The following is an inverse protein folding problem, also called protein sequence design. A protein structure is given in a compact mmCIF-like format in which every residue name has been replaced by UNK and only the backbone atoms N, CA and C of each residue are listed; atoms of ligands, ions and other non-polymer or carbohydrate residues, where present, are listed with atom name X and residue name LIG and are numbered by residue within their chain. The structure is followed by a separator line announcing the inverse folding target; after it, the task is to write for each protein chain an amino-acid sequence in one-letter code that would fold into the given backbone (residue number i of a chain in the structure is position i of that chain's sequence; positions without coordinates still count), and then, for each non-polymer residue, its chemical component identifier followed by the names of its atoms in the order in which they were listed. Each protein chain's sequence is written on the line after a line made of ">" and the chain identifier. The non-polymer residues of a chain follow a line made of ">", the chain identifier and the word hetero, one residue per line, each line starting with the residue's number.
data_IF_551155665358
#
_entry.id   IF_551155665358
#
_cell.length_a   1.000
_cell.length_b   1.000
_cell.length_c   1.000
_cell.angle_alpha   90.00
_cell.angle_beta   90.00
_cell.angle_gamma   90.00
#
_symmetry.space_group_name_H-M   'P 1'
#
loop_
_entity.id
_entity.type
_entity.pdbx_description
1 polymer ?
#
# COMPACT_ATOMS: atom_id res chain seq x y z
N UNK A 1 12.17 31.09 13.13
CA UNK A 1 10.56 31.87 13.33
C UNK A 1 9.97 31.06 14.01
N UNK A 2 9.04 31.21 15.18
CA UNK A 2 7.76 30.49 16.22
C UNK A 2 6.47 30.84 15.20
N UNK A 3 6.23 29.61 14.34
CA UNK A 3 5.01 29.53 14.47
C UNK A 3 3.90 29.61 14.95
N UNK A 4 3.42 30.85 15.41
CA UNK A 4 2.30 30.91 16.10
C UNK A 4 0.95 30.28 15.50
N UNK A 5 0.59 29.46 16.43
CA UNK A 5 -1.06 29.29 15.83
C UNK A 5 -1.64 30.45 15.57
N UNK A 6 -2.62 29.96 14.43
CA UNK A 6 -3.06 31.25 14.05
C UNK A 6 -4.45 31.33 14.83
N UNK A 7 -4.68 30.87 16.05
CA UNK A 7 -6.05 31.35 16.57
C UNK A 7 -7.71 30.31 16.27
N UNK A 8 -7.49 29.81 15.04
CA UNK A 8 -8.32 29.67 14.49
C UNK A 8 -8.56 28.26 14.70
N UNK A 9 -8.01 26.84 15.71
CA UNK A 9 -8.33 26.03 15.83
C UNK A 9 -7.82 25.04 14.35
N UNK A 10 -7.11 25.55 13.45
CA UNK A 10 -6.29 24.68 12.51
C UNK A 10 -4.85 24.55 12.76
N UNK A 11 -4.65 22.90 12.01
CA UNK A 11 -3.46 22.34 12.45
C UNK A 11 -2.96 22.28 11.28
N UNK A 12 -1.69 22.52 11.23
CA UNK A 12 -0.90 22.49 9.95
C UNK A 12 -0.33 20.65 9.68
N UNK A 13 -0.33 20.56 7.88
CA UNK A 13 -0.40 19.17 7.73
C UNK A 13 1.39 18.97 7.36
N UNK A 14 1.37 17.41 7.59
CA UNK A 14 3.07 16.87 7.32
C UNK A 14 2.75 17.12 5.61
N UNK A 15 4.26 17.43 5.22
CA UNK A 15 4.45 17.21 3.94
C UNK A 15 3.79 16.05 3.04
N UNK A 16 3.91 15.22 3.69
CA UNK A 16 3.40 13.90 2.79
C UNK A 16 2.23 14.33 2.73
N UNK A 17 1.28 14.94 3.73
CA UNK A 17 -0.06 15.40 4.11
C UNK A 17 -0.80 16.65 2.72
N UNK A 18 0.65 17.12 2.74
CA UNK A 18 -0.07 18.61 1.21
C UNK A 18 0.30 18.00 0.36
N UNK A 19 1.47 17.17 -0.11
CA UNK A 19 1.49 15.99 -1.35
C UNK A 19 -0.16 15.47 -1.69
N UNK A 20 -0.49 14.91 -0.97
CA UNK A 20 -1.83 14.16 -0.99
C UNK A 20 -2.74 15.36 -1.08
N UNK A 21 -3.27 16.29 -0.20
CA UNK A 21 -3.79 17.35 -0.52
C UNK A 21 -4.07 17.99 -1.87
N UNK A 22 -2.72 18.16 -2.36
CA UNK A 22 -2.52 18.86 -4.05
C UNK A 22 -3.04 17.66 -5.04
N UNK A 23 -2.75 16.14 -4.83
CA UNK A 23 -3.36 15.40 -5.81
C UNK A 23 -4.46 15.38 -5.71
N UNK A 24 -5.50 15.28 -3.98
CA UNK A 24 -6.37 15.26 -4.06
C UNK A 24 -7.24 16.42 -4.99
N UNK A 25 -6.86 17.68 -4.71
CA UNK A 25 -7.35 18.84 -5.29
C UNK A 25 -7.51 18.77 -6.97
N UNK A 26 -6.14 18.13 -7.46
CA UNK A 26 -6.12 17.95 -8.95
C UNK A 26 -7.33 16.85 -9.76
N UNK A 27 -7.58 15.99 -8.77
CA UNK A 27 -8.24 14.59 -9.10
C UNK A 27 -9.68 14.43 -7.98
N UNK A 28 -10.34 14.86 -7.33
CA UNK A 28 -10.98 15.09 -6.48
C UNK A 28 -12.06 13.91 -6.50
N UNK A 29 -12.55 13.09 -7.71
CA UNK A 29 -13.29 12.17 -8.11
C UNK A 29 -12.46 10.98 -8.11
N UNK A 30 -10.79 10.77 -7.77
CA UNK A 30 -10.05 9.59 -7.66
C UNK A 30 -9.83 9.18 -6.73
N UNK A 31 -9.78 7.77 -6.73
CA UNK A 31 -10.24 6.74 -5.81
C UNK A 31 -8.70 6.39 -5.50
N UNK A 32 -7.43 6.61 -5.90
CA UNK A 32 -6.25 6.45 -5.78
C UNK A 32 -5.33 6.25 -4.66
N UNK A 33 -6.51 6.91 -3.97
CA UNK A 33 -5.63 7.35 -2.30
C UNK A 33 -6.68 6.20 -1.52
N UNK A 34 -8.01 5.59 -1.99
CA UNK A 34 -8.72 5.26 -1.19
C UNK A 34 -8.07 3.70 -0.86
N UNK A 35 -8.09 3.67 0.85
CA UNK A 35 -7.79 2.65 1.25
C UNK A 35 -8.98 2.10 2.25
N UNK A 36 -9.16 0.27 1.74
CA UNK A 36 -10.47 -0.19 2.30
C UNK A 36 -10.29 -1.27 2.48
N UNK A 37 -10.82 -1.85 3.46
CA UNK A 37 -10.83 -2.91 4.19
C UNK A 37 -12.75 -3.31 4.80
N UNK A 38 -12.92 -4.56 4.19
CA UNK A 38 -14.05 -4.88 4.61
C UNK A 38 -13.88 -6.27 5.71
N UNK A 39 -14.97 -6.46 6.47
CA UNK A 39 -15.47 -8.11 6.86
C UNK A 39 -16.85 -8.27 6.62
N UNK A 40 -16.72 -9.58 6.80
CA UNK A 40 -18.31 -10.13 6.14
C UNK A 40 -18.30 -10.78 7.81
N UNK A 41 -19.71 -10.62 7.99
CA UNK A 41 -19.75 -10.44 9.55
C UNK A 41 -21.44 -11.63 9.71
N UNK A 42 -21.18 -12.72 10.77
CA UNK A 42 -22.17 -14.10 10.10
C UNK A 42 -22.72 -14.35 11.83
N UNK A 43 -23.66 -14.06 12.30
CA UNK A 43 -25.00 -13.82 11.25
C UNK A 43 -24.56 -12.24 11.30
N UNK A 44 -25.84 -11.64 10.32
CA UNK A 44 -25.56 -10.15 10.75
C UNK A 44 -25.78 -9.02 11.37
N UNK A 45 -24.91 -8.43 11.84
CA UNK A 45 -24.55 -7.82 12.79
C UNK A 45 -26.06 -6.69 12.99
N UNK A 46 -26.12 -6.29 14.68
CA UNK A 46 -27.01 -5.20 15.10
C UNK A 46 -26.32 -4.26 14.62
N UNK A 47 -27.24 -3.32 13.64
CA UNK A 47 -26.95 -2.16 13.30
C UNK A 47 -26.78 -0.75 13.94
N UNK A 48 -27.56 -1.18 15.27
CA UNK A 48 -26.94 -0.02 16.34
C UNK A 48 -25.59 -0.31 17.14
N UNK A 49 -25.72 -1.59 17.40
CA UNK A 49 -24.69 -1.85 18.17
C UNK A 49 -23.27 -1.59 17.28
N UNK A 50 -23.30 -1.62 15.78
CA UNK A 50 -22.09 -1.60 15.14
C UNK A 50 -22.13 -0.01 14.71
N UNK A 51 -23.37 0.74 14.78
CA UNK A 51 -23.27 2.31 14.43
C UNK A 51 -22.36 3.09 15.83
N UNK A 52 -22.64 2.64 17.31
CA UNK A 52 -22.11 2.35 18.51
C UNK A 52 -20.48 2.95 18.64
N UNK A 53 -20.28 1.62 18.04
CA UNK A 53 -18.94 1.02 17.98
C UNK A 53 -17.74 1.83 16.87
N UNK A 54 -18.74 2.28 15.62
CA UNK A 54 -18.08 3.39 14.49
C UNK A 54 -17.75 4.52 15.56
N UNK A 55 -18.88 5.26 16.23
CA UNK A 55 -18.92 6.39 17.09
C UNK A 55 -17.66 6.24 17.92
N UNK A 56 -17.68 5.14 18.71
CA UNK A 56 -16.68 4.70 19.59
C UNK A 56 -15.12 5.15 18.95
N UNK A 57 -14.53 4.74 18.13
CA UNK A 57 -13.39 4.38 16.82
C UNK A 57 -13.50 6.06 16.12
N UNK A 58 -14.44 6.45 16.02
CA UNK A 58 -14.24 8.15 15.56
C UNK A 58 -14.03 8.66 16.33
N UNK A 59 -14.05 8.45 17.54
CA UNK A 59 -14.16 9.68 18.99
C UNK A 59 -12.42 9.34 19.23
N UNK A 60 -11.96 8.27 18.94
CA UNK A 60 -10.51 7.90 19.98
C UNK A 60 -9.72 8.17 18.59
N UNK A 61 -10.03 8.73 17.61
CA UNK A 61 -9.12 8.62 16.53
C UNK A 61 -9.63 10.19 15.98
N UNK A 62 -8.48 11.26 15.90
CA UNK A 62 -9.11 12.54 15.37
C UNK A 62 -8.97 12.45 14.20
N UNK A 63 -8.45 11.63 13.36
CA UNK A 63 -7.75 11.72 12.12
C UNK A 63 -9.15 11.33 11.05
N UNK A 64 -9.62 10.81 11.73
CA UNK A 64 -11.13 10.28 11.14
C UNK A 64 -11.95 10.94 10.96
N UNK A 65 -11.80 12.18 11.83
CA UNK A 65 -13.12 13.26 11.75
C UNK A 65 -12.60 14.61 11.29
N UNK A 66 -10.82 14.48 10.54
CA UNK A 66 -10.67 15.60 10.20
C UNK A 66 -11.13 16.17 8.79
N UNK A 67 -11.38 17.62 8.76
CA UNK A 67 -11.64 18.30 7.57
C UNK A 67 -10.59 19.11 6.82
N UNK A 68 -10.34 19.26 5.75
CA UNK A 68 -9.17 19.81 5.36
C UNK A 68 -9.71 21.22 4.24
N UNK A 69 -8.73 22.37 4.23
CA UNK A 69 -8.92 23.49 3.54
C UNK A 69 -7.49 24.08 3.28
N UNK A 70 -7.47 24.73 1.93
CA UNK A 70 -6.43 25.62 1.93
C UNK A 70 -6.94 26.64 2.86
N UNK A 71 -5.68 27.33 3.24
CA UNK A 71 -5.70 28.95 4.09
C UNK A 71 -5.21 29.66 3.39
N UNK A 72 -4.58 31.00 3.49
CA UNK A 72 -3.93 32.43 3.54
C UNK A 72 -1.91 31.74 4.35
N UNK A 73 -2.17 30.64 4.89
CA UNK A 73 -0.93 30.29 5.57
C UNK A 73 -0.63 28.83 4.77
N UNK A 74 -1.16 28.21 3.92
CA UNK A 74 -1.14 26.88 2.95
C UNK A 74 -2.17 26.28 3.36
N UNK A 75 -2.23 24.57 3.10
CA UNK A 75 -3.52 24.20 3.24
C UNK A 75 -3.29 23.55 4.98
N UNK A 76 -4.21 23.35 5.38
CA UNK A 76 -4.89 22.74 7.18
C UNK A 76 -5.79 21.86 7.09
N UNK A 77 -5.56 21.50 8.31
CA UNK A 77 -7.05 20.97 8.55
C UNK A 77 -7.64 21.18 10.00
N UNK A 78 -8.72 20.47 10.32
CA UNK A 78 -9.27 21.24 11.35
C UNK A 78 -10.05 20.06 12.26
N UNK A 79 -10.23 19.63 13.11
CA UNK A 79 -10.70 18.06 13.88
C UNK A 79 -12.09 18.73 14.12
N UNK A 80 -12.85 17.47 13.63
CA UNK A 80 -14.78 18.03 13.87
C UNK A 80 -15.25 17.47 15.49
N UNK A 81 -15.94 17.43 16.17
CA UNK A 81 -16.62 17.55 17.51
C UNK A 81 -16.48 15.62 16.60
N UNK A 82 -17.16 14.98 17.45
CA UNK A 82 -17.36 13.56 17.58
C UNK A 82 -18.86 13.62 17.37
N UNK A 83 -19.19 12.43 16.40
CA UNK A 83 -20.29 12.54 15.36
C UNK A 83 -20.84 13.51 14.35
N UNK A 84 -20.38 14.80 13.98
CA UNK A 84 -20.40 15.19 13.15
C UNK A 84 -19.89 14.45 11.43
N UNK A 85 -19.52 13.85 11.76
CA UNK A 85 -18.64 12.99 10.39
C UNK A 85 -18.41 11.81 10.37
N UNK A 86 -18.30 10.90 9.67
CA UNK A 86 -18.00 9.49 10.11
C UNK A 86 -19.05 8.25 10.49
N UNK A 87 -20.38 8.58 10.66
CA UNK A 87 -21.19 7.81 10.85
C UNK A 87 -21.61 5.98 10.21
N UNK A 88 -21.99 5.29 10.50
CA UNK A 88 -22.29 4.40 10.05
C UNK A 88 -23.45 4.33 9.01
N UNK A 89 -22.87 4.36 7.74
CA UNK A 89 -24.02 4.05 6.95
C UNK A 89 -24.97 2.78 6.76
N UNK A 90 -26.07 2.30 6.30
CA UNK A 90 -26.61 1.04 6.37
C UNK A 90 -27.15 0.88 5.44
N UNK A 91 -26.99 -0.21 4.69
CA UNK A 91 -27.81 -0.36 3.38
C UNK A 91 -28.32 -1.79 3.39
N UNK A 92 -29.94 -1.85 3.31
CA UNK A 92 -30.17 -3.41 3.23
C UNK A 92 -30.07 -3.98 1.58
N UNK A 93 -29.35 -4.97 1.66
CA UNK A 93 -29.23 -5.18 0.53
C UNK A 93 -30.09 -6.99 0.02
N UNK A 94 -31.31 -7.13 0.74
CA UNK A 94 -32.02 -8.49 0.63
C UNK A 94 -31.86 -8.68 -1.07
N UNK A 95 -31.56 -10.34 -0.74
CA UNK A 95 -31.38 -10.56 -2.33
C UNK A 95 -30.48 -10.78 -3.32
N UNK A 96 -29.30 -9.63 -2.45
CA UNK A 96 -28.00 -9.89 -3.67
C UNK A 96 -27.39 -10.58 -3.34
N UNK A 97 -26.92 -11.24 -4.47
CA UNK A 97 -25.73 -12.40 -4.81
C UNK A 97 -24.67 -12.08 -4.13
N UNK A 98 -23.71 -12.72 -4.93
CA UNK A 98 -21.95 -12.52 -4.04
C UNK A 98 -21.37 -11.35 -5.19
N UNK A 99 -21.76 -11.68 -6.13
CA UNK A 99 -21.43 -10.76 -7.24
C UNK A 99 -22.00 -9.25 -7.38
N UNK A 100 -23.41 -9.11 -7.05
CA UNK A 100 -23.75 -8.08 -7.03
C UNK A 100 -23.50 -7.42 -5.74
N UNK A 101 -23.09 -7.98 -4.55
CA UNK A 101 -22.82 -7.77 -3.30
C UNK A 101 -21.49 -6.74 -3.81
N UNK A 102 -20.33 -7.87 -4.61
CA UNK A 102 -18.59 -7.24 -4.87
C UNK A 102 -19.09 -5.71 -5.76
N UNK A 103 -20.09 -5.61 -6.30
CA UNK A 103 -19.94 -4.38 -7.42
C UNK A 103 -20.49 -3.00 -6.33
N UNK A 104 -21.62 -3.76 -5.53
CA UNK A 104 -22.00 -2.40 -4.16
C UNK A 104 -20.50 -2.29 -3.56
N UNK A 105 -19.74 -3.34 -3.21
CA UNK A 105 -18.18 -3.09 -2.23
C UNK A 105 -17.76 -1.81 -3.21
N UNK A 106 -17.50 -2.49 -4.33
CA UNK A 106 -16.30 -1.34 -5.03
C UNK A 106 -17.00 0.00 -5.39
N UNK A 107 -18.48 -0.06 -5.84
CA UNK A 107 -19.15 1.20 -5.99
C UNK A 107 -18.79 2.12 -4.50
N UNK A 108 -18.89 1.54 -3.43
CA UNK A 108 -18.34 2.48 -1.83
C UNK A 108 -17.24 2.33 -2.17
N UNK A 109 -16.39 1.95 -2.87
CA UNK A 109 -15.04 2.28 -2.54
C UNK A 109 -14.84 3.25 -3.46
N UNK A 110 -15.09 3.36 -4.61
CA UNK A 110 -14.57 4.17 -5.88
C UNK A 110 -15.59 5.34 -5.46
N UNK A 111 -16.50 5.60 -4.72
CA UNK A 111 -17.12 6.78 -3.91
C UNK A 111 -15.95 8.30 -3.97
N UNK A 112 -15.96 9.08 -4.23
CA UNK A 112 -15.16 10.31 -3.98
C UNK A 112 -15.45 10.31 -2.38
N UNK A 113 -14.80 11.29 -2.00
CA UNK A 113 -14.00 11.65 -0.42
C UNK A 113 -13.96 13.30 -0.60
N UNK A 114 -15.18 14.39 0.11
CA UNK A 114 -15.11 15.74 0.04
C UNK A 114 -14.46 15.82 1.40
N UNK A 115 -13.21 15.91 1.09
CA UNK A 115 -12.57 16.06 2.59
C UNK A 115 -12.75 17.37 3.34
N UNK A 116 -13.32 18.33 2.39
CA UNK A 116 -13.42 19.56 3.13
C UNK A 116 -15.02 19.99 3.94
N UNK A 117 -15.36 19.04 4.19
CA UNK A 117 -16.90 18.66 4.75
C UNK A 117 -17.02 17.56 5.36
N UNK A 118 -16.95 16.48 5.17
CA UNK A 118 -17.17 15.46 5.18
C UNK A 118 -15.67 14.39 5.51
N UNK A 119 -14.90 15.12 5.49
CA UNK A 119 -13.70 13.99 6.18
C UNK A 119 -13.25 13.55 5.36
N UNK A 120 -12.27 12.45 6.12
CA UNK A 120 -11.04 11.07 4.89
C UNK A 120 -12.06 9.50 5.48
N UNK A 121 -13.33 9.61 6.46
CA UNK A 121 -13.21 8.21 6.84
C UNK A 121 -14.69 7.67 6.13
N UNK A 122 -15.03 6.92 5.80
CA UNK A 122 -16.79 6.03 5.27
C UNK A 122 -17.20 4.86 6.56
N UNK A 123 -17.82 4.58 6.50
CA UNK A 123 -18.13 2.98 7.31
C UNK A 123 -19.19 2.74 6.88
N UNK A 124 -19.49 1.78 5.99
CA UNK A 124 -20.49 1.34 5.33
C UNK A 124 -21.16 -0.49 5.92
N UNK A 125 -22.21 -0.82 5.93
CA UNK A 125 -23.15 -1.89 6.86
C UNK A 125 -23.69 -2.16 5.28
N UNK A 126 -22.91 -3.51 4.73
CA UNK A 126 -24.28 -4.09 3.48
C UNK A 126 -24.43 -5.58 4.05
N UNK A 127 -26.23 -4.90 4.24
CA UNK A 127 -26.67 -6.59 5.44
C UNK A 127 -27.89 -7.54 4.19
N UNK A 128 -27.46 -8.14 4.31
CA UNK A 128 -28.19 -9.57 3.59
C UNK A 128 -28.79 -9.67 4.63
N UNK A 129 -30.02 -10.86 4.80
CA UNK A 129 -30.84 -11.41 5.43
C UNK A 129 -30.29 -12.30 6.42
N UNK A 130 -28.86 -12.75 6.38
CA UNK A 130 -28.42 -13.90 6.93
C UNK A 130 -26.60 -13.00 7.34
N UNK A 131 -26.11 -12.57 7.07
CA UNK A 131 -25.03 -11.96 7.00
C UNK A 131 -24.86 -10.49 6.36
N UNK A 132 -23.69 -9.99 6.31
CA UNK A 132 -23.74 -8.34 6.40
C UNK A 132 -21.65 -8.73 5.55
N UNK A 133 -21.62 -7.56 5.02
CA UNK A 133 -20.42 -6.89 4.70
C UNK A 133 -20.02 -5.45 5.55
N UNK A 134 -19.25 -5.59 6.67
CA UNK A 134 -18.92 -4.25 7.13
C UNK A 134 -17.67 -3.86 6.18
N UNK A 135 -17.72 -1.99 6.07
CA UNK A 135 -16.96 -1.60 4.92
C UNK A 135 -16.16 -0.82 5.75
N UNK A 136 -14.54 -0.10 5.65
CA UNK A 136 -14.24 1.10 6.38
C UNK A 136 -13.39 1.37 4.83
N UNK A 137 -13.90 2.67 4.77
CA UNK A 137 -12.92 3.09 3.67
C UNK A 137 -12.47 4.38 3.92
N UNK A 138 -11.56 4.73 4.10
CA UNK A 138 -10.58 5.59 4.44
C UNK A 138 -10.01 6.44 2.82
N UNK A 139 -9.84 7.83 2.96
CA UNK A 139 -8.70 8.49 2.37
C UNK A 139 -7.26 8.47 2.64
N UNK A 140 -6.56 8.29 2.08
CA UNK A 140 -4.94 7.79 2.69
C UNK A 140 -4.06 9.47 2.93
N UNK A 141 -4.71 9.94 3.41
CA UNK A 141 -4.39 11.57 3.81
C UNK A 141 -4.25 11.22 5.37
N UNK A 142 -5.23 10.64 6.03
CA UNK A 142 -5.56 10.21 7.64
C UNK A 142 -4.90 8.94 8.14
N UNK A 143 -4.88 8.11 6.63
CA UNK A 143 -4.13 6.52 7.44
C UNK A 143 -3.03 6.10 6.45
N UNK A 144 -2.71 4.98 7.20
CA UNK A 144 -1.78 4.26 6.45
C UNK A 144 -2.23 2.15 6.39
N UNK A 145 -1.44 1.68 5.71
CA UNK A 145 -1.56 0.09 6.21
C UNK A 145 -2.34 -0.72 7.66
N UNK A 146 -1.03 0.48 8.14
CA UNK A 146 -1.15 0.21 10.03
C UNK A 146 -2.21 0.55 10.42
N UNK A 147 -2.44 1.50 9.78
CA UNK A 147 -3.78 2.19 10.35
C UNK A 147 -5.31 1.83 10.42
N UNK A 148 -5.07 0.80 8.85
CA UNK A 148 -6.60 0.38 8.83
C UNK A 148 -6.85 -0.69 9.46
N UNK A 149 -5.13 -1.34 10.10
CA UNK A 149 -5.82 -2.66 10.94
C UNK A 149 -6.12 -2.09 12.61
N UNK A 150 -5.91 -0.98 13.05
CA UNK A 150 -5.68 -0.36 13.86
C UNK A 150 -7.08 -0.21 14.06
N UNK A 151 -7.67 0.62 13.10
CA UNK A 151 -9.15 0.66 13.00
C UNK A 151 -10.08 -0.58 13.18
N UNK A 152 -9.69 -1.59 12.15
CA UNK A 152 -10.08 -2.89 12.48
C UNK A 152 -10.37 -3.43 13.92
N UNK A 153 -9.19 -3.66 14.41
CA UNK A 153 -9.11 -4.03 16.08
C UNK A 153 -10.28 -3.23 16.86
N UNK A 154 -10.00 -1.84 16.87
CA UNK A 154 -10.82 -1.06 17.62
C UNK A 154 -12.48 -1.60 17.19
N UNK A 155 -12.45 -1.39 16.21
CA UNK A 155 -14.11 -1.66 15.32
C UNK A 155 -14.73 -2.64 16.07
N UNK A 156 -13.53 -3.72 15.64
CA UNK A 156 -14.24 -5.69 16.43
C UNK A 156 -14.51 -5.58 17.74
N UNK A 157 -13.30 -4.82 18.37
CA UNK A 157 -13.42 -4.78 20.22
C UNK A 157 -14.70 -3.97 20.45
N UNK A 158 -14.24 -2.64 19.88
CA UNK A 158 -15.95 -1.91 20.29
C UNK A 158 -17.44 -2.86 20.42
N UNK A 159 -17.24 -3.18 19.04
CA UNK A 159 -18.65 -3.67 18.91
C UNK A 159 -18.51 -5.23 19.83
N UNK A 160 -17.77 -6.47 20.15
CA UNK A 160 -17.99 -7.47 20.88
C UNK A 160 -17.89 -6.63 22.78
N UNK A 161 -17.78 -6.14 23.07
CA UNK A 161 -18.05 -5.07 24.49
C UNK A 161 -19.39 -4.55 24.29
N UNK A 162 -19.98 -3.94 23.55
CA UNK A 162 -21.27 -3.30 23.31
C UNK A 162 -22.25 -4.71 22.77
N UNK A 163 -21.90 -5.54 22.03
CA UNK A 163 -22.85 -7.16 22.15
C UNK A 163 -22.90 -7.74 22.99
N UNK A 164 -21.74 -7.56 24.18
CA UNK A 164 -21.85 -8.43 25.34
C UNK A 164 -22.76 -6.75 26.28
N UNK A 165 -23.41 -6.01 26.47
CA UNK A 165 -23.58 -4.85 26.95
C UNK A 165 -22.40 -4.09 27.79
N UNK A 166 -21.60 -4.20 27.43
CA UNK A 166 -20.31 -3.26 27.97
C UNK A 166 -20.11 -2.05 27.45
N UNK A 167 -19.80 -1.06 27.87
CA UNK A 167 -18.95 0.03 27.24
C UNK A 167 -17.31 -0.12 26.85
N UNK A 168 -17.65 0.39 25.75
CA UNK A 168 -16.38 -0.17 24.82
C UNK A 168 -14.63 0.85 25.70
N UNK A 169 -14.15 0.15 25.71
CA UNK A 169 -12.53 0.35 26.69
C UNK A 169 -11.96 0.43 25.81
N UNK A 170 -11.56 1.95 24.62
CA UNK A 170 -10.58 2.10 23.76
C UNK A 170 -9.47 2.96 24.60
N UNK A 171 -8.48 2.81 24.96
CA UNK A 171 -7.84 3.66 25.55
C UNK A 171 -6.83 4.66 24.82
N UNK A 172 -6.83 5.66 24.86
CA UNK A 172 -6.37 6.93 24.48
C UNK A 172 -5.00 7.08 24.28
N UNK A 173 -4.25 6.79 22.01
CA UNK A 173 -2.58 6.72 22.23
C UNK A 173 -1.70 7.64 23.11
N UNK A 174 -0.69 7.13 23.87
CA UNK A 174 -0.13 8.26 24.46
C UNK A 174 0.69 9.20 23.42
N UNK A 175 0.58 9.24 22.42
CA UNK A 175 0.38 10.50 21.42
C UNK A 175 -0.14 10.97 20.64
N UNK A 176 -0.07 11.94 19.69
CA UNK A 176 -1.04 11.85 18.57
C UNK A 176 -0.38 12.40 16.91
N UNK A 177 -0.90 12.68 16.32
CA UNK A 177 -0.25 12.77 14.97
C UNK A 177 0.60 14.52 14.76
N UNK A 178 -0.07 15.08 15.29
CA UNK A 178 0.54 16.67 15.41
C UNK A 178 2.34 16.63 15.91
N UNK A 179 2.19 15.36 16.73
CA UNK A 179 4.11 15.41 17.41
C UNK A 179 4.60 14.77 16.03
N UNK A 180 3.89 14.60 15.31
CA UNK A 180 4.78 13.64 13.66
C UNK A 180 5.15 14.87 13.47
N UNK A 181 4.07 15.92 12.63
CA UNK A 181 4.63 16.65 12.12
C UNK A 181 5.30 18.21 12.63
N UNK A 182 5.18 18.12 14.13
CA UNK A 182 6.38 18.97 14.33
C UNK A 182 7.73 18.45 14.46
N UNK A 183 7.77 17.33 14.76
CA UNK A 183 9.37 16.55 14.52
C UNK A 183 9.67 16.60 13.62
N UNK A 184 8.89 16.41 12.23
CA UNK A 184 9.08 16.54 10.78
C UNK A 184 9.89 18.08 10.50
N UNK A 185 8.77 18.94 10.47
CA UNK A 185 9.33 20.30 10.80
C UNK A 185 10.41 20.68 11.47
N UNK A 186 10.97 19.66 12.79
CA UNK A 186 11.90 20.22 13.19
C UNK A 186 12.91 19.82 12.70
N UNK A 187 12.87 18.32 12.20
CA UNK A 187 13.76 17.87 11.00
C UNK A 187 14.31 18.56 10.02
N UNK A 188 13.20 19.10 9.45
CA UNK A 188 13.21 19.85 7.99
C UNK A 188 14.36 20.95 7.99
N UNK A 189 14.41 21.45 9.39
CA UNK A 189 15.14 22.82 9.39
C UNK A 189 16.55 22.56 10.18
N UNK A 190 16.68 21.31 10.40
CA UNK A 190 18.30 20.66 10.84
C UNK A 190 19.42 20.68 10.19
N UNK A 191 20.36 20.62 10.23
CA UNK A 191 21.64 20.30 9.88
C UNK A 191 21.37 18.27 9.19
N UNK A 192 20.42 17.33 10.09
CA UNK A 192 20.24 16.42 10.03
C UNK A 192 19.41 16.21 8.66
N UNK A 193 17.88 17.37 8.57
CA UNK A 193 17.60 17.39 7.49
C UNK A 193 18.27 17.69 6.37
N UNK A 194 19.31 18.69 6.18
CA UNK A 194 20.13 18.80 5.11
C UNK A 194 20.70 17.58 4.23
N UNK A 195 21.41 17.13 5.32
CA UNK A 195 21.99 16.11 4.76
C UNK A 195 21.38 14.61 4.25
N UNK A 196 19.90 14.77 4.74
CA UNK A 196 19.21 13.85 3.92
C UNK A 196 18.57 14.43 2.34
N UNK A 197 18.48 15.57 2.60
CA UNK A 197 17.90 16.24 0.99
C UNK A 197 19.09 15.56 0.00
N UNK A 198 20.33 16.36 0.54
CA UNK A 198 21.93 15.88 -0.23
C UNK A 198 21.54 14.38 -0.42
N UNK A 199 21.41 13.42 -0.14
CA UNK A 199 21.71 11.89 -0.17
C UNK A 199 20.17 11.94 -1.16
N UNK A 200 19.01 12.60 -1.33
CA UNK A 200 18.17 12.01 -1.99
C UNK A 200 18.46 12.67 -3.52
N UNK A 201 19.28 13.97 -3.38
CA UNK A 201 19.30 14.45 -4.48
C UNK A 201 20.81 13.67 -5.31
N UNK A 202 21.73 13.39 -4.54
CA UNK A 202 22.90 12.46 -5.00
C UNK A 202 21.86 10.37 -5.91
N UNK A 203 20.95 10.11 -4.69
CA UNK A 203 20.42 8.87 -5.01
C UNK A 203 19.62 9.25 -6.69
N UNK A 204 19.06 10.38 -6.67
CA UNK A 204 18.42 10.31 -8.20
C UNK A 204 19.04 10.94 -9.08
N UNK A 205 20.32 11.51 -8.84
CA UNK A 205 20.89 11.97 -9.88
C UNK A 205 21.88 10.93 -10.62
N UNK A 206 21.13 11.03 -11.99
CA UNK A 206 21.63 10.03 -13.25
C UNK A 206 21.11 9.21 -13.77
N UNK A 207 19.61 8.88 -12.40
CA UNK A 207 19.10 7.59 -12.49
C UNK A 207 17.54 7.95 -13.13
N UNK A 208 17.26 7.03 -13.54
CA UNK A 208 15.76 6.90 -14.67
C UNK A 208 14.58 6.31 -13.59
N UNK A 209 13.44 6.68 -13.80
CA UNK A 209 12.18 5.61 -13.27
C UNK A 209 12.58 4.47 -13.95
N UNK A 210 12.06 3.38 -13.65
CA UNK A 210 12.27 1.85 -13.94
C UNK A 210 10.77 1.51 -15.49
N UNK A 211 10.73 1.44 -16.40
CA UNK A 211 9.63 1.57 -17.33
C UNK A 211 9.49 0.26 -18.01
N UNK A 212 8.43 -0.32 -18.27
CA UNK A 212 8.19 -1.67 -18.66
C UNK A 212 7.78 -1.68 -20.07
N UNK A 213 7.81 -1.92 -21.04
CA UNK A 213 7.29 -1.99 -21.97
C UNK A 213 5.69 -1.70 -21.86
N UNK A 214 5.03 -1.34 -22.07
CA UNK A 214 3.26 -1.23 -22.31
C UNK A 214 2.31 -2.13 -23.61
N UNK A 215 1.68 -2.35 -23.55
CA UNK A 215 0.76 -3.41 -24.63
C UNK A 215 0.01 -2.33 -25.15
N UNK A 216 -0.08 -1.24 -24.45
CA UNK A 216 -0.75 0.28 -24.97
C UNK A 216 -0.27 1.16 -24.53
N UNK A 217 -0.55 2.68 -25.84
CA UNK A 217 -0.06 3.86 -25.67
C UNK A 217 -0.40 4.28 -24.10
N UNK A 218 0.29 5.30 -23.79
CA UNK A 218 0.09 5.72 -22.16
C UNK A 218 -0.75 6.57 -23.07
N UNK A 219 -2.00 6.92 -22.10
CA UNK A 219 -2.38 8.10 -22.31
C UNK A 219 -2.53 9.38 -21.84
N UNK A 220 -2.59 10.66 -22.57
CA UNK A 220 -2.01 11.25 -21.94
C UNK A 220 -3.09 12.14 -20.87
N UNK A 221 -4.00 11.61 -20.34
CA UNK A 221 -4.31 11.81 -19.44
C UNK A 221 -4.38 10.54 -18.75
N UNK A 222 -3.83 10.43 -17.36
CA UNK A 222 -3.91 8.65 -16.47
C UNK A 222 -5.34 8.82 -16.15
N UNK A 223 -6.18 7.40 -16.88
CA UNK A 223 -7.31 6.85 -16.01
C UNK A 223 -6.84 5.62 -15.51
N UNK A 224 -6.52 5.86 -14.14
CA UNK A 224 -6.01 4.92 -13.53
C UNK A 224 -7.17 3.84 -13.11
N UNK A 225 -6.82 3.02 -13.75
CA UNK A 225 -8.38 1.66 -13.70
C UNK A 225 -7.20 0.35 -13.56
N UNK A 226 -6.71 0.42 -11.97
CA UNK A 226 -6.13 -0.77 -11.05
C UNK A 226 -7.01 -2.40 -11.93
N UNK A 227 -6.41 -3.24 -11.60
CA UNK A 227 -6.84 -4.53 -11.31
C UNK A 227 -5.59 -5.20 -10.45
N UNK A 228 -5.62 -6.13 -9.90
CA UNK A 228 -4.60 -7.17 -9.13
C UNK A 228 -4.73 -8.60 -9.75
N UNK A 229 -3.32 -9.30 -9.46
CA UNK A 229 -3.27 -10.61 -9.65
C UNK A 229 -3.02 -11.02 -8.19
N UNK A 230 -3.52 -11.96 -7.36
CA UNK A 230 -2.60 -12.11 -6.04
C UNK A 230 -2.42 -14.00 -6.25
N UNK A 231 -1.21 -13.89 -5.38
CA UNK A 231 -0.81 -15.13 -5.30
C UNK A 231 -0.01 -16.08 -4.32
N UNK A 232 -0.27 -17.15 -3.54
CA UNK A 232 0.34 -17.63 -2.86
C UNK A 232 1.33 -18.21 -3.18
N UNK A 233 2.37 -17.94 -2.78
CA UNK A 233 3.55 -18.51 -2.68
C UNK A 233 3.69 -20.39 -2.63
N UNK A 234 4.52 -21.36 -3.23
CA UNK A 234 4.57 -22.39 -2.25
C UNK A 234 5.64 -22.86 -1.34
N UNK A 235 5.07 -23.44 -0.33
CA UNK A 235 5.72 -22.63 1.11
C UNK A 235 7.50 -23.69 1.32
N UNK A 236 7.78 -23.85 0.13
CA UNK A 236 8.84 -24.57 -0.21
C UNK A 236 9.98 -23.41 -0.93
N UNK A 237 9.24 -22.20 -1.74
CA UNK A 237 9.54 -21.63 -2.10
C UNK A 237 9.51 -19.95 -0.96
N UNK A 238 8.95 -19.86 -0.14
CA UNK A 238 8.64 -18.99 0.73
C UNK A 238 9.67 -19.54 1.99
N UNK A 239 9.51 -20.62 2.19
CA UNK A 239 10.83 -21.06 3.50
C UNK A 239 12.34 -21.03 2.31
N UNK A 240 12.38 -20.59 1.41
CA UNK A 240 13.78 -20.97 0.44
C UNK A 240 14.03 -19.36 0.81
N UNK A 241 13.43 -18.55 0.63
CA UNK A 241 13.38 -17.50 0.38
C UNK A 241 13.81 -16.46 1.76
N UNK A 242 13.35 -17.45 2.67
CA UNK A 242 13.61 -17.28 4.57
C UNK A 242 14.43 -17.56 4.47
N UNK A 243 15.14 -18.80 4.32
CA UNK A 243 16.96 -19.16 4.21
C UNK A 243 17.62 -18.46 3.36
N UNK A 244 18.15 -18.17 2.27
CA UNK A 244 18.33 -17.38 1.85
C UNK A 244 18.55 -16.43 2.26
N UNK A 245 17.82 -14.99 2.78
CA UNK A 245 17.87 -14.13 3.53
C UNK A 245 18.39 -14.39 4.50
N UNK A 246 18.69 -15.33 5.35
CA UNK A 246 19.35 -15.53 6.54
C UNK A 246 20.91 -16.08 6.63
N UNK A 247 21.11 -16.83 5.41
CA UNK A 247 22.29 -17.00 4.70
C UNK A 247 22.89 -15.98 4.34
N UNK A 248 22.62 -14.86 3.81
CA UNK A 248 23.07 -13.55 3.14
C UNK A 248 22.82 -12.59 3.94
N UNK A 249 22.32 -12.63 5.35
CA UNK A 249 22.42 -12.09 6.51
C UNK A 249 21.86 -10.29 5.63
N UNK A 250 20.35 -10.73 4.87
CA UNK A 250 19.68 -9.99 4.52
C UNK A 250 18.39 -10.22 4.83
N UNK A 251 17.41 -8.75 4.45
CA UNK A 251 16.13 -9.47 4.89
C UNK A 251 15.39 -9.69 4.01
N UNK A 252 14.12 -10.66 3.79
CA UNK A 252 13.44 -11.22 2.91
C UNK A 252 12.79 -10.57 1.62
N UNK A 253 12.73 -9.35 2.04
CA UNK A 253 12.01 -7.93 1.85
C UNK A 253 12.95 -7.31 0.20
N UNK A 254 14.51 -7.38 0.99
CA UNK A 254 15.97 -7.21 0.11
C UNK A 254 16.00 -8.45 -0.92
N UNK A 255 15.80 -9.93 -0.52
CA UNK A 255 15.46 -10.82 -1.61
C UNK A 255 14.53 -10.35 -3.11
N UNK A 256 13.30 -10.02 -2.40
CA UNK A 256 12.19 -10.21 -3.45
C UNK A 256 12.43 -8.90 -4.00
N UNK A 257 13.00 -7.76 -3.61
CA UNK A 257 13.17 -6.71 -4.18
C UNK A 257 14.28 -6.48 -5.41
N UNK A 258 15.78 -8.11 -4.68
CA UNK A 258 16.79 -8.04 -5.83
C UNK A 258 15.83 -8.60 -6.81
N UNK A 259 15.29 -9.77 -6.48
CA UNK A 259 14.56 -10.44 -7.73
C UNK A 259 13.79 -9.48 -8.83
N UNK A 260 13.34 -8.74 -8.14
CA UNK A 260 12.15 -7.50 -9.05
C UNK A 260 13.18 -6.66 -9.65
N UNK A 261 14.35 -6.09 -9.31
CA UNK A 261 15.29 -5.51 -9.93
C UNK A 261 15.72 -6.22 -11.22
N UNK A 262 16.25 -7.60 -11.14
CA UNK A 262 16.57 -8.24 -11.90
C UNK A 262 15.50 -8.71 -13.02
N UNK A 263 14.32 -8.98 -12.56
CA UNK A 263 13.70 -8.95 -13.63
C UNK A 263 13.50 -7.71 -14.40
N UNK A 264 12.98 -6.46 -13.71
CA UNK A 264 12.99 -5.47 -14.89
C UNK A 264 13.86 -4.92 -15.67
N UNK A 265 15.47 -5.36 -15.23
CA UNK A 265 16.86 -5.20 -15.60
C UNK A 265 16.71 -6.20 -17.49
N UNK A 266 15.82 -7.33 -17.14
CA UNK A 266 15.80 -8.02 -17.88
C UNK A 266 14.53 -8.29 -19.33
N UNK A 267 13.73 -7.62 -18.52
CA UNK A 267 12.49 -6.62 -19.56
C UNK A 267 13.23 -5.61 -20.01
N UNK A 268 13.77 -4.81 -19.92
CA UNK A 268 13.87 -3.54 -20.36
C UNK A 268 15.34 -3.05 -20.57
N UNK A 269 16.44 -3.67 -20.62
CA UNK A 269 17.67 -3.68 -20.69
C UNK A 269 18.65 -2.04 -19.68
N UNK A 270 17.68 -1.87 -19.23
CA UNK A 270 17.79 -0.63 -18.13
C UNK A 270 18.53 -1.16 -16.93
N UNK A 271 20.14 -1.01 -16.53
CA UNK A 271 21.21 -1.07 -15.84
C UNK A 271 21.23 0.29 -13.88
N UNK A 272 20.09 1.06 -14.64
CA UNK A 272 20.28 2.03 -13.51
C UNK A 272 19.15 2.69 -13.62
N UNK A 273 18.55 2.63 -12.30
CA UNK A 273 16.84 2.83 -12.22
C UNK A 273 16.25 3.20 -10.93
N UNK A 274 15.22 3.29 -10.39
CA UNK A 274 14.40 3.54 -9.39
C UNK A 274 13.58 2.52 -9.35
N UNK A 275 13.04 2.37 -8.32
CA UNK A 275 11.92 1.52 -7.88
C UNK A 275 11.61 2.22 -6.33
N UNK A 276 10.18 2.99 -5.73
CA UNK A 276 9.98 3.03 -5.25
C UNK A 276 9.55 1.61 -3.96
N UNK A 277 9.70 2.30 -2.78
CA UNK A 277 9.54 1.14 -1.88
C UNK A 277 8.77 2.03 -0.74
N UNK A 278 7.53 1.79 -0.12
CA UNK A 278 7.08 2.68 0.84
C UNK A 278 7.46 2.25 2.43
N UNK A 279 7.94 3.29 3.05
CA UNK A 279 8.55 2.82 3.95
C UNK A 279 7.69 3.52 5.08
N UNK A 280 7.47 2.96 6.15
CA UNK A 280 6.90 3.29 7.66
C UNK A 280 7.87 4.18 7.95
N UNK A 281 7.64 5.53 8.39
CA UNK A 281 8.04 6.63 9.00
C UNK A 281 7.50 6.56 10.82
N UNK A 282 6.72 5.47 10.92
CA UNK A 282 5.79 5.31 12.51
C UNK A 282 6.80 5.20 13.16
N UNK A 283 7.18 5.65 14.78
CA UNK A 283 7.89 6.13 15.85
C UNK A 283 7.25 4.78 16.78
N UNK A 284 8.01 4.12 17.81
CA UNK A 284 7.29 2.77 18.77
C UNK A 284 6.42 3.88 19.45
N UNK A 285 6.32 5.28 19.71
CA UNK A 285 5.49 5.92 20.36
C UNK A 285 4.20 6.16 20.31
N UNK A 286 3.86 5.90 18.62
CA UNK A 286 2.98 6.27 17.67
C UNK A 286 2.58 5.04 17.13
N UNK A 287 2.74 3.50 17.86
CA UNK A 287 1.92 2.78 16.96
C UNK A 287 0.18 2.01 17.19
N UNK A 288 0.21 3.14 18.45
CA UNK A 288 -1.59 3.17 18.26
C UNK A 288 -2.30 4.42 18.02
N UNK A 289 -1.68 5.47 17.41
CA UNK A 289 -2.02 6.65 16.68
C UNK A 289 -2.63 6.23 15.04
N UNK A 290 -3.52 6.54 14.55
CA UNK A 290 -4.30 6.57 13.15
C UNK A 290 -3.81 7.90 12.34
N UNK A 291 -2.65 7.38 11.74
CA UNK A 291 -2.19 8.07 10.78
C UNK A 291 -1.72 8.24 9.21
N UNK A 292 -1.40 8.95 8.76
CA UNK A 292 -0.32 9.04 7.66
C UNK A 292 1.38 9.16 8.01
N UNK A 293 1.54 7.61 8.21
CA UNK A 293 3.08 7.69 8.15
C UNK A 293 3.48 7.22 7.33
N UNK A 294 3.32 6.77 6.36
CA UNK A 294 3.97 6.09 5.08
C UNK A 294 4.71 7.50 4.25
N UNK A 295 6.11 6.77 4.08
CA UNK A 295 6.98 7.89 3.04
C UNK A 295 7.57 6.68 1.90
N UNK A 296 7.29 7.13 0.52
CA UNK A 296 8.10 6.46 -0.56
C UNK A 296 9.48 6.31 -0.36
N UNK A 297 10.32 5.71 -0.52
CA UNK A 297 11.57 5.65 -0.62
C UNK A 297 11.98 4.95 -1.79
N UNK A 298 13.08 6.26 -2.69
CA UNK A 298 13.74 5.62 -3.50
C UNK A 298 14.49 4.47 -3.47
N UNK A 299 15.01 3.19 -3.84
CA UNK A 299 15.49 2.11 -3.86
C UNK A 299 16.84 1.74 -5.23
N UNK A 300 17.37 2.38 -5.43
CA UNK A 300 18.19 2.56 -6.94
C UNK A 300 18.58 0.85 -7.14
N UNK A 301 18.40 1.12 -8.22
CA UNK A 301 18.95 -0.32 -8.92
C UNK A 301 20.50 0.19 -9.75
N UNK A 302 21.39 -0.62 -9.42
CA UNK A 302 22.54 -0.18 -10.16
C UNK A 302 23.48 -1.99 -10.39
N UNK A 303 23.08 -2.57 -11.69
CA UNK A 303 23.52 -3.59 -12.03
C UNK A 303 24.28 -3.56 -13.48
N UNK A 304 25.32 -4.18 -12.93
CA UNK A 304 26.61 -4.39 -13.63
C UNK A 304 26.23 -5.54 -14.68
N UNK A 305 27.17 -5.56 -15.73
CA UNK A 305 27.04 -6.38 -16.81
C UNK A 305 26.45 -7.82 -16.60
N UNK A 306 27.48 -8.11 -15.98
CA UNK A 306 27.79 -9.61 -15.64
C UNK A 306 27.71 -10.31 -13.80
N UNK A 307 26.72 -9.08 -13.38
CA UNK A 307 26.03 -9.36 -12.32
C UNK A 307 25.15 -11.00 -11.97
N UNK A 308 25.71 -11.41 -10.68
CA UNK A 308 24.47 -12.54 -10.18
C UNK A 308 23.39 -11.89 -9.84
N UNK A 309 22.76 -12.60 -9.74
CA UNK A 309 21.62 -12.65 -8.85
C UNK A 309 21.76 -12.33 -7.27
N UNK A 310 22.54 -12.96 -6.77
CA UNK A 310 23.27 -12.78 -5.23
C UNK A 310 23.68 -11.18 -5.29
N UNK A 311 24.95 -10.53 -6.29
CA UNK A 311 25.18 -9.40 -6.09
C UNK A 311 24.10 -8.21 -6.03
N UNK A 312 22.77 -8.86 -7.32
CA UNK A 312 21.63 -7.83 -7.28
C UNK A 312 20.63 -7.70 -5.67
N UNK A 313 21.09 -8.83 -4.87
CA UNK A 313 19.90 -9.14 -4.13
C UNK A 313 21.14 -8.13 -2.64
N UNK A 314 22.28 -8.31 -2.83
CA UNK A 314 23.22 -7.42 -1.99
C UNK A 314 23.10 -5.81 -1.90
N UNK A 315 23.44 -5.83 -2.80
CA UNK A 315 22.85 -4.14 -3.31
C UNK A 315 21.76 -3.97 -2.84
N UNK A 316 21.06 -4.60 -3.32
CA UNK A 316 19.12 -4.04 -2.97
C UNK A 316 18.91 -4.04 -1.54
N UNK A 317 19.60 -4.95 -0.70
CA UNK A 317 20.14 -4.99 0.93
C UNK A 317 20.78 -3.50 1.39
N UNK A 318 21.64 -3.26 0.94
CA UNK A 318 22.44 -2.13 0.89
C UNK A 318 21.50 -0.55 0.91
N UNK A 319 21.15 -0.54 -0.74
CA UNK A 319 20.42 0.11 -1.29
C UNK A 319 19.20 0.58 -0.11
N UNK A 320 18.23 -0.70 -0.09
CA UNK A 320 17.24 -0.95 1.37
C UNK A 320 17.32 0.18 2.55
N UNK A 321 18.93 -0.08 3.06
CA UNK A 321 19.27 0.33 4.23
C UNK A 321 19.64 1.70 4.42
N UNK A 322 20.30 2.28 3.63
CA UNK A 322 20.48 3.65 3.13
C UNK A 322 19.23 4.27 3.52
N UNK A 323 18.20 4.00 2.19
CA UNK A 323 17.27 5.07 1.82
C UNK A 323 16.47 4.82 3.14
N UNK A 324 16.33 3.52 3.87
CA UNK A 324 15.18 3.60 5.35
C UNK A 324 15.80 4.46 6.31
N UNK A 325 16.89 4.51 6.00
CA UNK A 325 17.59 5.17 7.78
C UNK A 325 17.46 6.73 7.05
N UNK A 326 16.89 7.26 6.19
CA UNK A 326 16.36 8.45 5.62
C UNK A 326 15.15 8.60 4.82
N UNK A 327 14.45 8.17 5.31
CA UNK A 327 13.23 7.64 5.23
C UNK A 327 12.12 8.79 5.43
N UNK A 328 12.89 9.25 6.92
CA UNK A 328 12.42 10.72 7.53
C UNK A 328 11.99 11.70 7.02
N UNK A 329 12.69 11.81 5.74
CA UNK A 329 12.67 12.71 4.54
C UNK A 329 11.55 12.68 3.91
N UNK A 330 10.43 13.95 3.86
CA UNK A 330 9.48 13.69 2.75
C UNK A 330 9.62 13.54 1.23
N UNK A 331 9.14 12.37 0.68
CA UNK A 331 9.06 12.38 -1.01
C UNK A 331 8.29 13.68 -1.49
N UNK A 332 7.36 14.27 -1.52
CA UNK A 332 7.25 15.27 -2.01
C UNK A 332 8.11 16.66 -2.20
N UNK A 333 8.78 16.42 -1.34
CA UNK A 333 10.53 17.52 -1.04
C UNK A 333 11.16 17.01 -2.10
N UNK A 334 11.53 15.49 -2.30
CA UNK A 334 12.12 14.69 -3.19
C UNK A 334 12.07 14.97 -4.87
N UNK A 335 10.85 14.63 -4.70
CA UNK A 335 9.88 15.14 -6.04
C UNK A 335 9.65 16.70 -6.65
N UNK A 336 9.76 17.21 -5.44
CA UNK A 336 9.87 18.73 -5.81
C UNK A 336 11.30 19.43 -6.72
N UNK A 337 12.30 18.65 -6.18
CA UNK A 337 14.05 18.86 -6.34
C UNK A 337 14.44 18.52 -7.57
N UNK A 338 13.25 17.60 -8.19
CA UNK A 338 13.70 17.19 -9.59
C UNK A 338 12.54 17.89 -10.32
N UNK A 339 12.19 18.89 -10.19
CA UNK A 339 11.62 19.46 -11.37
C UNK A 339 10.79 18.68 -12.50
N UNK A 340 10.75 19.25 -13.57
CA UNK A 340 10.01 18.83 -14.80
C UNK A 340 10.39 17.78 -15.37
N UNK A 341 11.24 16.65 -14.72
CA UNK A 341 11.56 15.22 -15.02
C UNK A 341 10.73 14.48 -15.66
N UNK A 342 9.97 14.72 -15.05
CA UNK A 342 8.58 13.30 -14.97
C UNK A 342 8.25 12.58 -13.93
N UNK A 343 7.59 11.15 -13.79
CA UNK A 343 7.95 10.80 -12.63
C UNK A 343 8.79 10.05 -12.13
N UNK A 344 9.52 10.25 -11.20
CA UNK A 344 10.41 9.48 -10.23
C UNK A 344 10.55 8.27 -9.86
N UNK A 345 9.28 7.49 -10.24
CA UNK A 345 8.99 5.97 -10.46
C UNK A 345 7.73 5.80 -11.20
N UNK A 346 7.73 4.31 -11.51
CA UNK A 346 7.10 3.73 -12.25
C UNK A 346 6.41 2.18 -11.66
N UNK A 347 7.59 1.76 -10.86
CA UNK A 347 7.30 0.40 -9.91
C UNK A 347 7.19 0.70 -8.83
N UNK A 348 6.72 0.54 -8.04
CA UNK A 348 6.73 0.17 -6.72
C UNK A 348 6.47 -1.25 -6.25
N UNK A 349 7.05 -1.28 -4.82
CA UNK A 349 6.93 -2.49 -4.44
C UNK A 349 7.23 -2.17 -2.65
N UNK A 350 6.33 -3.40 -1.86
CA UNK A 350 6.30 -2.71 -0.14
C UNK A 350 6.36 -4.37 0.23
N UNK A 351 6.45 -4.50 1.45
CA UNK A 351 6.41 -5.66 2.33
C UNK A 351 6.13 -5.76 3.56
N UNK A 352 4.45 -6.56 3.84
CA UNK A 352 3.81 -6.21 4.98
C UNK A 352 3.72 -6.92 5.77
N UNK A 353 4.18 -7.47 7.15
CA UNK A 353 4.27 -8.94 8.04
C UNK A 353 3.07 -8.57 9.12
N UNK A 354 2.18 -9.55 8.85
CA UNK A 354 1.04 -9.64 10.05
C UNK A 354 1.05 -10.22 11.07
N UNK A 355 1.94 -10.37 10.89
CA UNK A 355 3.08 -10.81 12.45
C UNK A 355 3.09 -9.92 13.84
N UNK A 356 2.95 -8.31 13.33
CA UNK A 356 3.33 -7.49 13.72
C UNK A 356 1.89 -6.31 14.00
N UNK A 357 0.63 -7.36 13.65
CA UNK A 357 -0.78 -6.69 14.16
C UNK A 357 -1.18 -7.97 15.32
N UNK A 358 -1.30 -6.86 16.57
CA UNK A 358 -1.75 -7.06 17.65
C UNK A 358 -3.03 -7.50 17.98
N UNK A 359 -4.25 -8.45 19.03
CA UNK A 359 -5.44 -8.89 19.25
C UNK A 359 -5.79 -9.50 17.99
N UNK A 360 -5.36 -10.46 17.52
CA UNK A 360 -5.84 -11.54 16.79
C UNK A 360 -5.70 -11.25 15.06
N UNK A 361 -5.41 -9.86 14.32
CA UNK A 361 -5.42 -9.31 13.37
C UNK A 361 -4.54 -9.89 12.35
N UNK A 362 -3.51 -10.76 12.90
CA UNK A 362 -2.74 -11.69 12.47
C UNK A 362 -3.27 -12.84 11.50
N UNK A 363 -4.32 -13.23 12.63
CA UNK A 363 -5.51 -14.39 11.95
C UNK A 363 -6.09 -13.85 10.79
N UNK A 364 -6.92 -12.57 11.27
CA UNK A 364 -7.94 -11.59 10.21
C UNK A 364 -7.13 -11.90 8.91
N UNK A 365 -6.26 -11.15 8.86
CA UNK A 365 -5.78 -10.75 7.67
C UNK A 365 -5.10 -11.75 6.59
N UNK A 366 -4.72 -13.31 7.46
CA UNK A 366 -5.08 -14.59 6.77
C UNK A 366 -6.43 -15.27 5.98
N UNK A 367 -7.11 -14.39 6.31
CA UNK A 367 -8.58 -14.82 6.13
C UNK A 367 -9.29 -16.08 6.76
N UNK A 368 -8.62 -15.96 8.56
CA UNK A 368 -9.43 -16.73 9.40
C UNK A 368 -10.12 -16.08 9.64
N UNK A 369 -11.65 -17.32 9.55
CA UNK A 369 -12.62 -16.89 10.26
C UNK A 369 -12.50 -16.56 12.15
N UNK A 370 -12.55 -15.27 12.70
CA UNK A 370 -12.86 -14.94 14.20
C UNK A 370 -13.78 -14.71 14.79
N UNK A 371 -13.83 -14.95 15.95
CA UNK A 371 -15.32 -14.64 16.92
C UNK A 371 -14.93 -13.01 17.31
N UNK A 372 -15.97 -12.43 17.20
CA UNK A 372 -16.18 -11.15 18.17
C UNK A 372 -17.83 -11.05 18.23
N UNK A 373 -18.10 -10.88 19.77
CA UNK A 373 -19.62 -10.38 20.25
C UNK A 373 -20.33 -10.99 19.43
N UNK A 374 -20.36 -12.91 19.30
CA UNK A 374 -21.01 -13.58 19.46
C UNK A 374 -21.38 -13.61 17.70
N UNK A 375 -20.62 -13.37 16.75
CA UNK A 375 -20.30 -13.24 15.17
C UNK A 375 -19.14 -13.89 14.77
N UNK A 376 -19.58 -14.72 13.42
CA UNK A 376 -18.19 -14.93 13.02
C UNK A 376 -17.53 -13.92 11.85
N UNK A 377 -16.56 -13.20 12.30
CA UNK A 377 -15.93 -12.05 11.48
C UNK A 377 -15.01 -13.20 10.60
N UNK A 378 -15.47 -12.52 9.06
CA UNK A 378 -13.85 -13.19 8.51
C UNK A 378 -13.37 -11.63 7.20
N UNK A 379 -12.05 -11.13 7.36
CA UNK A 379 -11.87 -10.65 6.71
C UNK A 379 -11.66 -10.49 5.41
N UNK A 380 -12.06 -9.58 4.51
CA UNK A 380 -12.67 -9.52 2.72
C UNK A 380 -11.50 -8.53 2.51
N UNK A 381 -10.07 -9.14 1.18
CA UNK A 381 -9.64 -8.49 0.66
C UNK A 381 -9.97 -7.50 -0.74
N UNK A 382 -9.79 -6.23 -0.25
CA UNK A 382 -11.00 -5.20 -0.95
C UNK A 382 -9.76 -5.03 -2.40
N UNK A 383 -10.18 -5.16 -3.90
CA UNK A 383 -9.16 -4.91 -4.64
C UNK A 383 -8.74 -3.26 -4.58
N UNK A 384 -7.79 -2.49 -4.71
CA UNK A 384 -7.55 -1.48 -5.23
C UNK A 384 -7.86 -1.28 -6.64
N UNK A 385 -8.82 -0.14 -6.81
CA UNK A 385 -9.74 0.28 -7.72
C UNK A 385 -8.71 1.00 -8.77
N UNK A 386 -8.09 1.96 -7.96
CA UNK A 386 -6.85 2.97 -9.03
C UNK A 386 -5.70 2.27 -8.44
N UNK A 387 -4.43 2.62 -9.41
CA UNK A 387 -2.83 2.48 -9.13
C UNK A 387 -2.39 3.55 -8.84
N UNK A 388 -1.45 3.69 -7.65
CA UNK A 388 -0.46 4.57 -7.50
C UNK A 388 1.10 5.11 -8.58
N UNK A 389 0.84 3.98 -9.41
CA UNK A 389 2.00 4.06 -10.26
C UNK A 389 1.56 2.56 -11.93
N UNK A 390 2.11 2.84 -12.35
CA UNK A 390 2.38 1.90 -13.42
C UNK A 390 1.97 0.17 -12.93
N UNK A 391 2.86 -0.34 -11.85
CA UNK A 391 3.09 -1.56 -11.42
C UNK A 391 3.24 -1.64 -9.89
N UNK A 392 2.93 -2.77 -9.21
CA UNK A 392 3.17 -2.38 -7.42
C UNK A 392 3.25 -3.94 -6.89
N UNK A 393 4.04 -4.41 -7.03
CA UNK A 393 3.72 -5.92 -6.08
C UNK A 393 3.78 -5.46 -4.30
N UNK A 394 2.54 -5.67 -4.18
CA UNK A 394 2.58 -6.10 -2.33
C UNK A 394 2.92 -7.63 -1.73
N UNK A 395 4.36 -7.77 -1.63
CA UNK A 395 4.16 -9.10 -0.83
C UNK A 395 3.71 -8.67 0.91
N UNK A 396 2.64 -9.82 1.22
CA UNK A 396 2.15 -10.28 2.50
C UNK A 396 2.78 -11.50 3.15
N UNK A 397 3.46 -11.63 4.42
CA UNK A 397 3.93 -12.44 5.42
C UNK A 397 3.19 -12.85 6.41
N UNK A 398 2.31 -13.67 6.10
CA UNK A 398 1.59 -14.50 7.52
C UNK A 398 2.39 -15.34 7.95
N UNK A 399 2.03 -16.32 9.04
CA UNK A 399 2.46 -17.26 10.00
C UNK A 399 2.25 -18.75 8.95
N UNK A 400 1.77 -18.43 7.63
CA UNK A 400 1.78 -19.42 6.51
C UNK A 400 2.41 -19.55 5.39
N UNK A 401 3.34 -18.70 5.46
CA UNK A 401 4.52 -18.23 4.33
C UNK A 401 4.11 -16.71 3.04
N UNK A 402 4.27 -16.71 2.39
CA UNK A 402 4.30 -15.44 1.69
C UNK A 402 3.64 -15.13 0.59
N UNK A 403 2.25 -13.97 0.23
CA UNK A 403 1.14 -13.88 -0.39
C UNK A 403 1.90 -12.67 -1.64
N UNK A 404 1.76 -12.56 -2.72
CA UNK A 404 2.30 -11.78 -3.66
C UNK A 404 1.13 -11.06 -4.01
N UNK A 405 0.78 -9.78 -4.22
CA UNK A 405 -0.24 -9.27 -4.91
C UNK A 405 0.33 -8.21 -5.87
N UNK A 406 0.18 -8.81 -6.80
CA UNK A 406 1.02 -7.63 -7.77
C UNK A 406 -0.29 -7.10 -8.88
N UNK A 407 -0.28 -5.41 -8.45
CA UNK A 407 -1.33 -4.48 -8.82
C UNK A 407 -0.87 -4.00 -10.33
N UNK A 408 -1.32 -3.25 -11.08
CA UNK A 408 -1.10 -2.68 -12.46
C UNK A 408 -2.34 -2.11 -12.86
N UNK A 409 -1.84 -1.03 -14.19
CA UNK A 409 -2.85 -0.56 -15.05
C UNK A 409 -3.50 -0.94 -15.99
N UNK A 410 -4.25 -1.34 -16.18
CA UNK A 410 -5.04 -2.20 -17.16
C UNK A 410 -5.40 -1.23 -18.42
N UNK A 411 -4.93 0.17 -18.47
CA UNK A 411 -4.87 1.26 -19.33
C UNK A 411 -3.38 0.71 -20.06
N UNK A 412 -2.44 0.04 -19.63
CA UNK A 412 -1.45 0.32 -19.70
C UNK A 412 -0.99 -0.98 -20.59
N UNK A 413 -1.72 -2.23 -19.88
CA UNK A 413 -1.06 -3.77 -19.63
C UNK A 413 -2.19 -4.55 -19.72
N UNK A 414 -2.50 -5.59 -20.50
CA UNK A 414 -3.06 -7.06 -20.61
C UNK A 414 -2.84 -7.89 -19.46
N UNK A 415 -3.95 -8.60 -19.01
CA UNK A 415 -3.78 -9.28 -18.39
C UNK A 415 -3.01 -10.38 -18.65
N UNK A 416 -2.75 -11.11 -19.44
CA UNK A 416 -2.23 -11.67 -20.01
C UNK A 416 -0.23 -11.61 -19.82
N UNK A 417 0.02 -10.07 -20.08
CA UNK A 417 1.22 -10.06 -19.98
C UNK A 417 1.34 -9.69 -18.67
N UNK A 418 0.83 -9.50 -17.64
CA UNK A 418 0.96 -9.31 -16.21
C UNK A 418 0.73 -10.53 -15.87
N UNK A 419 0.36 -11.83 -16.12
CA UNK A 419 0.72 -13.20 -15.78
C UNK A 419 1.71 -13.29 -15.92
N UNK A 420 2.44 -13.29 -17.19
CA UNK A 420 3.43 -13.82 -17.91
C UNK A 420 4.66 -13.14 -16.87
N UNK A 421 4.77 -12.06 -16.63
CA UNK A 421 5.43 -11.21 -15.47
C UNK A 421 5.71 -11.69 -14.44
N UNK A 422 4.72 -11.82 -13.76
CA UNK A 422 4.40 -12.38 -12.33
C UNK A 422 4.74 -14.03 -12.58
N UNK A 423 4.79 -15.06 -13.34
CA UNK A 423 4.92 -16.17 -13.42
C UNK A 423 7.25 -16.06 -13.28
N UNK A 424 7.26 -14.56 -14.27
CA UNK A 424 8.94 -14.43 -14.53
C UNK A 424 9.40 -13.73 -13.37
N UNK A 425 8.53 -13.61 -12.32
CA UNK A 425 8.73 -12.85 -11.62
C UNK A 425 9.46 -14.27 -10.17
N UNK A 426 8.71 -14.96 -10.19
CA UNK A 426 8.45 -16.46 -9.21
C UNK A 426 9.77 -17.18 -9.53
N UNK A 427 10.36 -16.97 -10.64
CA UNK A 427 11.23 -17.56 -11.31
C UNK A 427 12.26 -16.99 -10.76
N UNK A 428 12.43 -15.61 -10.83
CA UNK A 428 13.29 -15.12 -10.44
C UNK A 428 13.94 -15.26 -8.76
N UNK A 429 12.59 -14.94 -8.21
CA UNK A 429 12.29 -15.50 -7.05
C UNK A 429 13.06 -17.08 -6.46
N UNK A 430 12.60 -17.96 -7.41
CA UNK A 430 13.33 -19.57 -7.36
C UNK A 430 14.68 -19.20 -7.67
N UNK A 431 15.05 -18.68 -8.96
CA UNK A 431 16.58 -18.77 -8.90
C UNK A 431 17.55 -17.98 -7.78
N UNK A 432 17.30 -16.79 -7.11
CA UNK A 432 17.68 -16.49 -6.23
C UNK A 432 17.80 -17.15 -4.81
N UNK A 433 16.73 -17.99 -4.60
CA UNK A 433 17.28 -19.21 -3.32
C UNK A 433 17.58 -20.33 -4.29
N UNK A 434 17.56 -21.31 -5.30
CA UNK A 434 18.08 -21.98 -5.87
C UNK A 434 19.44 -21.95 -6.09
N UNK A 435 20.17 -20.73 -6.47
CA UNK A 435 21.50 -20.34 -7.43
C UNK A 435 21.56 -19.18 -7.36
N UNK A 436 22.07 -18.58 -6.29
CA UNK A 436 22.49 -17.25 -6.14
C UNK A 436 23.63 -16.38 -6.99
N UNK A 437 24.47 -17.22 -7.40
CA UNK A 437 25.63 -16.97 -7.87
C UNK A 437 25.34 -17.34 -9.94
N UNK A 438 24.43 -17.89 -9.84
CA UNK A 438 23.51 -17.49 -11.48
C UNK A 438 24.04 -15.77 -11.63
N UNK A 439 24.56 -16.46 -13.13
CA UNK A 439 24.65 -15.03 -14.02
C UNK A 439 22.99 -14.13 -14.14
N UNK A 440 22.78 -12.99 -14.38
CA UNK A 440 21.74 -12.66 -14.31
C UNK A 440 21.01 -12.95 -15.49
N UNK A 441 21.78 -12.49 -16.39
CA UNK A 441 21.45 -13.17 -18.18
C UNK A 441 20.99 -14.42 -17.98
N UNK A 442 21.85 -15.48 -17.40
CA UNK A 442 20.95 -17.09 -17.71
C UNK A 442 19.78 -17.36 -16.94
N UNK A 443 18.82 -15.99 -15.96
CA UNK A 443 17.71 -16.97 -15.43
C UNK A 443 16.73 -16.88 -16.90
N UNK A 444 16.19 -17.86 -16.81
CA UNK A 444 15.07 -18.33 -17.98
C UNK A 444 13.85 -17.76 -17.72
N UNK A 445 13.29 -16.86 -18.96
CA UNK A 445 12.36 -15.74 -18.85
C UNK A 445 11.41 -16.86 -19.57
N UNK A 446 11.75 -17.73 -19.86
CA UNK A 446 10.26 -19.08 -20.47
C UNK A 446 10.62 -20.28 -20.38
N UNK A 447 9.79 -21.16 -20.03
CA UNK A 447 9.75 -22.19 -19.97
C UNK A 447 9.59 -23.20 -21.22
N UNK A 448 9.65 -24.27 -21.16
CA UNK A 448 9.13 -25.63 -22.50
C UNK A 448 8.04 -25.05 -23.27
N UNK A 449 6.81 -24.97 -22.42
CA UNK A 449 5.91 -24.63 -23.14
C UNK A 449 5.71 -23.47 -24.00
N UNK A 450 5.77 -22.14 -23.18
CA UNK A 450 6.52 -20.80 -24.14
C UNK A 450 7.08 -21.24 -25.06
N UNK A 451 8.73 -21.54 -24.80
CA UNK A 451 9.53 -21.92 -26.25
C UNK A 451 8.57 -22.30 -27.36
N UNK A 452 7.82 -23.87 -27.02
CA UNK A 452 7.30 -24.66 -28.32
C UNK A 452 6.14 -23.54 -28.35
N UNK A 453 4.98 -22.81 -27.74
CA UNK A 453 4.76 -21.66 -28.44
C UNK A 453 5.70 -20.70 -29.52
N UNK A 454 6.67 -19.96 -28.81
CA UNK A 454 7.36 -19.29 -29.75
C UNK A 454 7.89 -19.91 -30.53
N UNK A 455 8.11 -21.43 -31.17
CA UNK A 455 8.45 -21.88 -31.88
C UNK A 455 7.20 -22.02 -32.89
N UNK A 456 6.27 -22.33 -32.44
CA UNK A 456 5.20 -22.75 -33.45
C UNK A 456 4.59 -21.19 -34.17
N UNK A 457 5.02 -20.13 -33.67
CA UNK A 457 4.50 -19.11 -33.97
C UNK A 457 5.52 -18.63 -35.22
N UNK A 458 6.52 -19.36 -35.13
CA UNK A 458 7.93 -18.53 -35.72
C UNK A 458 8.40 -19.94 -36.93
N UNK A 459 7.53 -20.98 -36.98
CA UNK A 459 7.15 -21.76 -37.94
C UNK A 459 6.49 -21.86 -39.25
N UNK A 460 6.83 -20.80 -40.37
CA UNK A 460 6.24 -20.98 -41.25
C UNK A 460 7.05 -22.37 -42.30
N UNK A 461 6.17 -22.81 -42.23
CA UNK A 461 6.68 -23.86 -43.22
C UNK A 461 6.73 -23.33 -44.75
N UNK A 462 8.51 -22.95 -45.38
CA UNK A 462 8.53 -22.64 -46.22
C UNK A 462 8.01 -23.51 -47.28
N UNK A 463 7.38 -22.88 -48.05
CA UNK A 463 6.95 -23.52 -49.29
C UNK A 463 8.29 -23.61 -49.82
N UNK A 464 8.50 -24.99 -50.54
CA UNK A 464 9.53 -26.11 -51.37
C UNK A 464 8.59 -25.79 -52.38
N UNK A 465 8.42 -25.60 -53.60
CA UNK A 465 8.52 -25.53 -54.87
C UNK A 465 9.69 -25.72 -55.77
#
# INVERSE_FOLDING_TARGET
>A
MTHTDPGDGTLPLSVGQEGLWLLHSLAPDSSTYHLAGGVRMEPAPDPEILARAVDAVTERHPMLRSVYADTEHGPRRRVLPPGETGRLTVREVRGADDEELRRMVDAEVAAPFRLTDEGPFRAVLLRRAEDAVALVVTHHIATDALSQWLLWRDLLAAYADLAEGREPRLEPPATDFDHFVAAERTLLESSRGARQADFWRAQRAGSQAAELPTDRPRPAVPASKGTSLVRRLPDALSEGIRRAAADREVSQFAVALGALQGLVNRWTGMRDFLVACPASVRRSAAREVVGYYVNPVLVRAEITRDATLGEVVDRAAERIRQATARASYPFPLVAQDAGDGGPLYRIAMTMVSTERFDGGMEVAAAGVPMRVGGLTATYLEIPHLEGQCDVSLEVTRDAQGLTIALRYDTALFERTTMERLFDQYVRFLTAAVDDADRPLGRVRLTDGDDKRALLALGGHPGAVS
#
